data_IF_418699177108
#
_entry.id   IF_418699177108
#
_cell.length_a   1.000
_cell.length_b   1.000
_cell.length_c   1.000
_cell.angle_alpha   90.00
_cell.angle_beta   90.00
_cell.angle_gamma   90.00
#
_symmetry.space_group_name_H-M   'P 1'
#
loop_
_entity.id
_entity.type
_entity.pdbx_description
1 polymer ?
#
# COMPACT_ATOMS: atom_id res chain seq x y z
N UNK A 1 -35.45 4.01 -17.37
CA UNK A 1 -34.81 2.56 -17.54
C UNK A 1 -33.89 3.12 -16.49
N UNK A 2 -33.43 2.60 -14.84
CA UNK A 2 -32.48 3.26 -13.94
C UNK A 2 -30.77 2.82 -14.51
N UNK A 3 -30.35 3.97 -14.24
CA UNK A 3 -28.61 3.96 -14.54
C UNK A 3 -27.95 3.40 -13.27
N UNK A 4 -27.07 2.34 -13.69
CA UNK A 4 -26.08 2.42 -12.34
C UNK A 4 -24.71 2.86 -11.97
N UNK A 5 -24.67 3.05 -11.12
CA UNK A 5 -23.05 3.53 -11.14
C UNK A 5 -22.17 3.00 -9.48
N UNK A 6 -21.09 2.53 -9.71
CA UNK A 6 -20.69 1.82 -8.46
C UNK A 6 -19.62 3.33 -8.64
N UNK A 7 -19.38 3.61 -6.89
CA UNK A 7 -19.01 4.51 -6.45
C UNK A 7 -18.40 4.29 -5.40
N UNK A 8 -17.10 4.92 -5.29
CA UNK A 8 -15.95 4.19 -4.49
C UNK A 8 -15.90 6.18 -3.52
N UNK A 9 -15.75 6.32 -2.46
CA UNK A 9 -15.65 7.16 -1.66
C UNK A 9 -14.59 7.12 -0.25
N UNK A 10 -13.37 7.69 -0.69
CA UNK A 10 -12.37 7.90 0.23
C UNK A 10 -12.00 9.06 0.51
N UNK A 11 -11.87 8.67 2.01
CA UNK A 11 -12.06 10.11 3.23
C UNK A 11 -10.89 9.81 3.47
N UNK A 12 -10.43 11.30 3.73
CA UNK A 12 -9.36 12.43 4.25
C UNK A 12 -10.27 13.38 5.40
N UNK A 13 -9.50 13.29 6.52
CA UNK A 13 -9.72 13.78 7.41
C UNK A 13 -8.68 15.16 8.16
N UNK A 14 -8.62 16.06 8.49
CA UNK A 14 -7.92 17.23 9.81
C UNK A 14 -9.12 18.21 9.84
N UNK A 15 -8.79 18.54 11.59
CA UNK A 15 -9.19 19.16 12.02
C UNK A 15 -10.35 18.87 12.87
N UNK A 16 -10.89 17.27 12.67
CA UNK A 16 -12.27 16.65 13.43
C UNK A 16 -11.84 15.85 14.47
N UNK A 17 -11.94 15.35 15.68
CA UNK A 17 -12.11 14.75 16.34
C UNK A 17 -12.19 13.18 15.68
N UNK A 18 -11.95 12.08 16.75
CA UNK A 18 -12.28 10.78 15.77
C UNK A 18 -13.74 10.61 16.56
N UNK A 19 -14.10 10.96 17.46
CA UNK A 19 -15.44 11.22 17.74
C UNK A 19 -16.31 11.84 16.94
N UNK A 20 -16.52 13.01 16.59
CA UNK A 20 -17.30 13.52 16.13
C UNK A 20 -17.36 12.87 14.26
N UNK A 21 -16.23 12.25 14.37
CA UNK A 21 -16.17 11.85 12.81
C UNK A 21 -17.04 10.60 12.99
N UNK A 22 -16.88 9.42 14.52
CA UNK A 22 -17.52 8.14 14.27
C UNK A 22 -18.97 9.06 14.20
N UNK A 23 -19.74 10.20 15.12
CA UNK A 23 -21.04 10.56 15.07
C UNK A 23 -21.81 10.74 13.15
N UNK A 24 -20.98 11.77 12.44
CA UNK A 24 -20.77 12.04 11.32
C UNK A 24 -20.98 10.68 10.38
N UNK A 25 -20.25 9.53 10.33
CA UNK A 25 -20.62 7.93 9.96
C UNK A 25 -21.88 7.47 10.25
N UNK A 26 -22.11 7.70 11.77
CA UNK A 26 -23.49 7.03 12.22
C UNK A 26 -24.72 8.16 11.15
N UNK A 27 -25.01 9.21 11.15
CA UNK A 27 -25.60 10.05 10.48
C UNK A 27 -25.53 9.55 9.23
N UNK A 28 -24.26 9.46 8.56
CA UNK A 28 -24.23 9.03 7.10
C UNK A 28 -24.93 7.60 6.58
N UNK A 29 -24.36 6.77 7.80
CA UNK A 29 -25.20 5.84 7.23
C UNK A 29 -26.79 5.24 7.58
N UNK A 30 -27.32 6.56 8.67
CA UNK A 30 -28.32 6.49 8.17
C UNK A 30 -29.35 7.70 6.62
N UNK A 31 -28.52 8.28 6.70
CA UNK A 31 -28.71 8.51 5.44
C UNK A 31 -28.61 7.99 4.34
N UNK A 32 -27.86 6.87 4.26
CA UNK A 32 -27.75 5.74 3.62
C UNK A 32 -28.37 4.30 3.49
N UNK A 33 -28.88 4.52 4.17
CA UNK A 33 -30.51 3.58 4.73
C UNK A 33 -31.48 3.86 4.19
N UNK A 34 -32.06 5.08 4.26
CA UNK A 34 -32.79 5.58 3.60
C UNK A 34 -33.19 5.77 2.31
N UNK A 35 -32.06 5.81 1.70
CA UNK A 35 -31.80 6.01 0.22
C UNK A 35 -31.56 4.16 -0.23
N UNK A 36 -31.20 3.39 0.78
CA UNK A 36 -31.69 2.09 0.52
C UNK A 36 -32.79 1.60 0.37
N UNK A 37 -33.96 2.14 1.15
CA UNK A 37 -35.62 2.10 0.99
C UNK A 37 -36.22 2.58 -0.27
N UNK A 38 -36.12 3.33 -0.36
CA UNK A 38 -36.21 4.21 -1.40
C UNK A 38 -35.61 3.61 -3.12
N UNK A 39 -34.82 2.57 -2.91
CA UNK A 39 -34.01 1.88 -3.81
C UNK A 39 -32.75 2.28 -5.07
N UNK A 40 -32.85 3.25 -4.32
CA UNK A 40 -31.65 4.32 -4.92
C UNK A 40 -29.97 3.67 -4.63
N UNK A 41 -29.65 3.27 -3.17
CA UNK A 41 -28.58 2.73 -2.73
C UNK A 41 -28.98 1.41 -3.13
N UNK A 42 -28.38 0.99 -3.95
CA UNK A 42 -28.81 -1.58 -4.26
C UNK A 42 -27.76 -1.80 -3.18
N UNK A 43 -26.63 -0.92 -2.58
CA UNK A 43 -24.97 -1.96 -1.77
C UNK A 43 -24.15 -0.67 -1.19
N UNK A 44 -23.74 -0.77 0.15
CA UNK A 44 -23.20 0.04 0.56
C UNK A 44 -22.20 -0.77 1.29
N UNK A 45 -21.11 -0.82 1.43
CA UNK A 45 -19.90 -1.53 2.11
C UNK A 45 -18.82 -0.58 2.21
N UNK A 46 -18.55 -1.13 3.67
CA UNK A 46 -17.51 0.02 4.07
C UNK A 46 -16.29 -1.42 4.07
N UNK A 47 -15.33 -0.28 3.43
CA UNK A 47 -13.94 -1.26 3.81
C UNK A 47 -13.20 -1.20 5.05
N UNK A 48 -13.26 -2.49 5.76
CA UNK A 48 -12.96 -2.59 7.10
C UNK A 48 -11.29 -2.55 7.24
N UNK A 49 -10.57 -1.61 8.22
CA UNK A 49 -9.54 -0.72 8.17
C UNK A 49 -9.02 0.29 7.43
N UNK A 50 -10.00 0.54 6.44
CA UNK A 50 -9.65 1.72 5.55
C UNK A 50 -10.61 2.73 5.91
N UNK A 51 -10.50 4.08 5.15
CA UNK A 51 -11.21 4.70 5.50
C UNK A 51 -12.38 5.22 4.49
N UNK A 52 -12.36 3.97 3.75
CA UNK A 52 -13.41 4.35 2.53
C UNK A 52 -14.60 3.14 2.37
N UNK A 53 -15.59 4.14 1.72
CA UNK A 53 -17.02 3.43 1.18
C UNK A 53 -17.22 2.76 -0.11
N UNK A 54 -17.80 1.77 -0.31
CA UNK A 54 -17.97 1.27 -1.64
C UNK A 54 -19.41 1.24 -1.61
N UNK A 55 -20.06 1.31 -3.46
CA UNK A 55 -21.31 1.13 -3.48
C UNK A 55 -21.82 0.63 -4.62
N UNK A 56 -23.01 0.77 -4.79
CA UNK A 56 -23.76 0.83 -6.04
C UNK A 56 -25.20 1.53 -5.87
N UNK A 57 -24.94 2.11 -6.91
CA UNK A 57 -26.38 3.70 -6.71
C UNK A 57 -27.14 3.09 -8.12
N UNK A 58 -28.40 2.81 -8.15
CA UNK A 58 -29.40 2.98 -9.10
C UNK A 58 -30.44 4.25 -9.27
N UNK A 59 -29.89 5.41 -10.65
CA UNK A 59 -30.64 6.09 -10.41
C UNK A 59 -30.70 6.80 -11.86
N UNK A 60 -32.28 7.25 -11.81
CA UNK A 60 -32.95 7.78 -12.71
C UNK A 60 -32.39 8.70 -13.87
N UNK A 61 -31.48 9.55 -13.55
CA UNK A 61 -30.33 10.51 -14.59
C UNK A 61 -29.24 10.53 -13.53
N UNK A 62 -28.16 11.20 -14.01
CA UNK A 62 -26.64 11.62 -13.74
C UNK A 62 -27.27 12.77 -12.89
N UNK A 63 -28.11 13.56 -13.09
CA UNK A 63 -28.25 14.79 -11.94
C UNK A 63 -29.14 14.36 -10.74
N UNK A 64 -29.71 12.93 -10.70
CA UNK A 64 -30.01 12.29 -9.64
C UNK A 64 -29.15 11.62 -8.62
N UNK A 65 -27.62 11.58 -9.39
CA UNK A 65 -26.43 11.05 -8.43
C UNK A 65 -26.12 12.39 -7.82
N UNK A 66 -26.12 12.95 -8.51
CA UNK A 66 -24.56 14.52 -7.76
C UNK A 66 -26.03 14.99 -6.32
N UNK A 67 -27.26 15.23 -6.65
CA UNK A 67 -28.38 15.78 -5.23
C UNK A 67 -28.22 14.51 -4.57
N UNK A 68 -28.07 13.23 -4.30
CA UNK A 68 -27.66 12.39 -3.74
C UNK A 68 -26.64 12.47 -2.77
N UNK A 69 -25.61 12.66 -3.28
CA UNK A 69 -24.28 12.79 -3.25
C UNK A 69 -24.29 13.95 -1.90
N UNK A 70 -24.65 14.89 -2.45
CA UNK A 70 -24.47 16.87 -1.88
C UNK A 70 -25.48 16.24 -0.90
N UNK A 71 -26.35 15.70 -0.83
CA UNK A 71 -26.72 15.60 1.03
C UNK A 71 -26.65 14.51 1.69
N UNK A 72 -25.97 13.76 1.70
CA UNK A 72 -25.36 12.86 2.32
C UNK A 72 -24.65 13.57 3.32
N UNK A 73 -24.50 13.58 4.67
CA UNK A 73 -23.69 14.06 5.87
C UNK A 73 -22.54 14.26 5.94
N UNK A 74 -22.17 13.02 5.17
CA UNK A 74 -20.35 13.72 5.08
C UNK A 74 -19.96 14.52 3.78
N UNK A 75 -20.78 14.49 3.30
CA UNK A 75 -20.23 15.37 2.33
C UNK A 75 -20.77 16.85 2.56
N UNK A 76 -21.77 16.83 3.54
CA UNK A 76 -22.13 18.14 3.56
C UNK A 76 -21.30 18.91 4.66
N UNK A 77 -20.08 17.73 5.14
CA UNK A 77 -19.65 18.74 6.69
C UNK A 77 -18.24 18.33 6.55
N UNK A 78 -17.73 17.47 5.03
CA UNK A 78 -15.99 17.68 4.97
C UNK A 78 -16.11 16.99 3.20
N UNK A 79 -16.97 17.34 2.55
CA UNK A 79 -17.09 17.22 1.24
C UNK A 79 -15.52 17.40 0.73
N UNK A 80 -14.84 18.86 0.89
CA UNK A 80 -13.46 19.13 0.19
C UNK A 80 -12.37 17.93 0.60
N UNK A 81 -12.84 16.63 1.52
CA UNK A 81 -12.12 16.12 2.02
C UNK A 81 -12.25 14.89 1.76
N UNK A 82 -13.21 14.41 0.71
CA UNK A 82 -14.18 13.59 0.50
C UNK A 82 -13.40 13.10 -1.03
N UNK A 83 -13.16 12.17 -1.28
CA UNK A 83 -12.25 11.70 -2.98
C UNK A 83 -13.76 10.67 -3.66
N UNK A 84 -14.22 10.78 -4.27
CA UNK A 84 -15.30 9.72 -4.90
C UNK A 84 -14.96 9.43 -6.04
N UNK A 85 -15.03 8.69 -6.50
CA UNK A 85 -15.09 8.05 -8.24
C UNK A 85 -16.61 7.40 -8.38
N UNK A 86 -17.18 7.48 -9.32
CA UNK A 86 -18.19 6.80 -10.37
C UNK A 86 -18.01 5.92 -11.33
N UNK A 87 -18.23 5.21 -11.54
CA UNK A 87 -18.01 4.45 -12.35
C UNK A 87 -19.12 3.90 -13.27
N UNK A 88 -20.07 3.86 -14.22
CA UNK A 88 -20.64 3.81 -14.50
C UNK A 88 -20.84 2.18 -15.35
N UNK A 89 -22.33 1.40 -14.73
CA UNK A 89 -22.31 0.41 -14.72
C UNK A 89 -23.22 -0.27 -15.69
N UNK A 90 -23.44 -1.20 -15.97
CA UNK A 90 -24.43 -2.00 -16.79
C UNK A 90 -25.16 -3.40 -16.18
N UNK A 91 -26.19 -4.13 -15.97
CA UNK A 91 -26.40 -5.17 -15.60
C UNK A 91 -25.87 -6.26 -16.33
N UNK A 92 -25.02 -7.14 -15.40
CA UNK A 92 -24.32 -8.84 -16.25
C UNK A 92 -25.09 -9.38 -16.82
N UNK A 93 -26.47 -9.87 -16.68
CA UNK A 93 -27.45 -10.57 -17.47
C UNK A 93 -27.74 -10.21 -18.54
N UNK A 94 -27.92 -8.84 -19.29
CA UNK A 94 -27.53 -7.97 -19.81
C UNK A 94 -26.75 -8.50 -21.36
N UNK A 95 -25.19 -7.94 -20.46
CA UNK A 95 -24.11 -8.40 -21.30
C UNK A 95 -23.99 -9.78 -21.64
N UNK A 96 -24.06 -10.59 -20.72
CA UNK A 96 -24.06 -11.59 -20.95
C UNK A 96 -25.06 -12.63 -22.13
N UNK A 97 -26.43 -12.06 -22.29
CA UNK A 97 -27.11 -12.00 -23.50
C UNK A 97 -26.38 -11.64 -24.59
N UNK A 98 -26.06 -10.01 -24.76
CA UNK A 98 -25.48 -9.79 -25.78
C UNK A 98 -24.62 -10.31 -26.37
N UNK A 99 -23.48 -11.31 -25.52
CA UNK A 99 -22.40 -11.85 -25.42
C UNK A 99 -22.87 -13.25 -26.27
N UNK A 100 -23.98 -13.61 -25.81
CA UNK A 100 -24.46 -14.81 -26.42
C UNK A 100 -24.97 -15.14 -27.75
N UNK A 101 -25.60 -13.97 -27.99
CA UNK A 101 -26.45 -13.60 -29.39
C UNK A 101 -25.16 -13.27 -30.35
N UNK A 102 -24.33 -12.63 -29.89
CA UNK A 102 -23.00 -12.52 -30.63
C UNK A 102 -22.19 -13.58 -31.63
N UNK A 103 -22.22 -14.59 -30.71
CA UNK A 103 -21.94 -16.16 -30.86
C UNK A 103 -22.55 -16.99 -30.99
N UNK A 104 -23.91 -16.80 -31.44
CA UNK A 104 -24.65 -17.75 -31.87
C UNK A 104 -25.86 -18.02 -31.29
N UNK A 105 -25.50 -18.75 -29.52
CA UNK A 105 -26.08 -19.45 -28.51
C UNK A 105 -27.59 -18.93 -28.31
N UNK A 106 -27.49 -17.68 -28.58
CA UNK A 106 -29.21 -17.60 -28.59
C UNK A 106 -29.97 -17.37 -26.74
N UNK A 107 -29.24 -17.54 -25.99
CA UNK A 107 -29.08 -17.77 -24.64
C UNK A 107 -29.59 -16.58 -24.11
N UNK A 108 -30.69 -16.62 -23.46
CA UNK A 108 -31.22 -15.48 -22.76
C UNK A 108 -31.10 -15.72 -21.34
N UNK A 109 -30.80 -14.54 -20.65
CA UNK A 109 -30.57 -14.23 -19.12
C UNK A 109 -31.41 -13.28 -18.63
N UNK A 110 -31.92 -14.00 -17.52
CA UNK A 110 -33.28 -13.13 -16.86
C UNK A 110 -32.25 -12.60 -16.16
N UNK A 111 -33.18 -11.33 -15.20
CA UNK A 111 -32.34 -10.79 -13.89
C UNK A 111 -32.80 -11.46 -12.84
N UNK A 112 -32.06 -12.05 -12.04
CA UNK A 112 -31.92 -13.31 -10.89
C UNK A 112 -31.27 -12.16 -9.41
N UNK A 113 -32.27 -12.47 -8.64
CA UNK A 113 -32.02 -11.66 -6.95
C UNK A 113 -31.23 -12.85 -6.41
N UNK A 114 -29.78 -12.78 -5.57
CA UNK A 114 -29.39 -13.76 -5.40
C UNK A 114 -29.82 -13.33 -3.79
N UNK A 115 -29.71 -14.43 -3.39
CA UNK A 115 -30.44 -14.88 -1.83
C UNK A 115 -28.67 -14.52 -0.45
N UNK A 116 -28.89 -13.31 0.31
CA UNK A 116 -28.36 -12.66 1.19
C UNK A 116 -27.96 -13.98 1.61
N UNK A 117 -26.68 -14.32 2.25
CA UNK A 117 -26.16 -15.38 2.82
C UNK A 117 -25.09 -14.34 3.85
N UNK A 118 -24.79 -14.96 5.56
CA UNK A 118 -24.22 -14.91 6.06
C UNK A 118 -23.32 -15.69 6.00
N UNK A 119 -21.72 -14.45 5.55
CA UNK A 119 -20.50 -14.75 4.89
C UNK A 119 -19.63 -13.45 4.98
N UNK A 120 -18.38 -13.80 4.40
CA UNK A 120 -17.57 -12.93 4.32
C UNK A 120 -17.76 -11.94 2.64
N UNK A 121 -17.65 -10.65 2.81
CA UNK A 121 -17.94 -10.25 1.14
C UNK A 121 -16.67 -9.60 0.98
N UNK A 122 -16.43 -9.89 -0.55
CA UNK A 122 -15.50 -9.43 -1.12
C UNK A 122 -15.87 -8.91 -2.12
N UNK A 123 -15.36 -7.79 -2.85
CA UNK A 123 -15.10 -7.01 -4.20
C UNK A 123 -14.62 -7.33 -4.79
N UNK A 124 -14.50 -7.82 -5.86
CA UNK A 124 -13.74 -8.47 -7.24
C UNK A 124 -14.02 -7.32 -8.24
N UNK A 125 -12.23 -7.40 -8.72
CA UNK A 125 -12.61 -6.07 -9.92
C UNK A 125 -11.85 -7.08 -10.95
N UNK A 126 -12.26 -7.59 -12.13
CA UNK A 126 -11.58 -8.52 -12.89
C UNK A 126 -11.75 -7.42 -14.52
N UNK A 127 -10.39 -7.26 -14.90
CA UNK A 127 -10.29 -6.75 -16.32
C UNK A 127 -9.56 -7.87 -16.86
N UNK A 128 -9.89 -8.10 -18.57
CA UNK A 128 -9.37 -8.84 -19.15
C UNK A 128 -8.43 -8.31 -20.76
N UNK A 129 -7.24 -8.05 -20.98
CA UNK A 129 -6.82 -8.00 -22.09
C UNK A 129 -6.64 -8.97 -23.12
N UNK A 130 -6.25 -7.96 -24.04
CA UNK A 130 -6.07 -8.80 -25.35
C UNK A 130 -4.53 -9.75 -25.56
N UNK A 131 -5.32 -11.12 -26.32
CA UNK A 131 -3.80 -11.47 -26.81
C UNK A 131 -3.93 -11.21 -27.52
N UNK A 132 -2.67 -10.89 -28.66
CA UNK A 132 -2.45 -10.49 -29.99
C UNK A 132 -2.91 -11.64 -31.15
N UNK A 133 -2.58 -12.85 -30.58
CA UNK A 133 -2.85 -14.34 -31.36
C UNK A 133 -4.54 -14.36 -31.25
N UNK A 134 -5.48 -13.85 -30.81
CA UNK A 134 -7.26 -13.56 -30.90
C UNK A 134 -7.82 -12.64 -31.02
N UNK A 135 -8.52 -13.42 -32.35
CA UNK A 135 -10.17 -13.13 -32.47
C UNK A 135 -10.66 -12.48 -31.51
N UNK A 136 -11.72 -11.38 -31.93
CA UNK A 136 -12.95 -11.10 -31.14
C UNK A 136 -13.86 -12.44 -31.01
N UNK A 137 -14.23 -13.45 -31.73
CA UNK A 137 -15.09 -13.78 -31.82
C UNK A 137 -14.70 -15.12 -30.39
N UNK A 138 -13.24 -15.21 -30.54
CA UNK A 138 -12.72 -16.50 -29.75
C UNK A 138 -12.66 -15.47 -28.19
N UNK A 139 -12.52 -14.28 -28.40
CA UNK A 139 -13.18 -13.61 -27.06
C UNK A 139 -14.46 -13.60 -26.31
N UNK A 140 -15.08 -13.44 -27.74
CA UNK A 140 -16.96 -13.50 -26.98
C UNK A 140 -16.76 -15.22 -26.44
N UNK A 141 -16.36 -16.11 -27.01
CA UNK A 141 -16.51 -17.36 -26.80
C UNK A 141 -16.32 -17.37 -25.68
N UNK A 142 -15.26 -16.92 -24.82
CA UNK A 142 -14.57 -17.00 -23.63
C UNK A 142 -15.14 -16.15 -22.33
N UNK A 143 -15.77 -14.85 -22.82
CA UNK A 143 -16.51 -14.21 -22.06
C UNK A 143 -18.41 -15.17 -21.66
N UNK A 144 -18.89 -16.03 -23.25
CA UNK A 144 -20.09 -16.46 -22.91
C UNK A 144 -19.74 -17.70 -21.92
N UNK A 145 -18.50 -18.48 -22.00
CA UNK A 145 -18.73 -19.46 -20.94
C UNK A 145 -18.39 -18.87 -19.67
N UNK A 146 -17.60 -17.77 -19.27
CA UNK A 146 -17.28 -17.16 -18.24
C UNK A 146 -18.92 -16.10 -17.39
N UNK A 147 -19.48 -16.30 -18.33
CA UNK A 147 -20.61 -15.55 -17.98
C UNK A 147 -21.92 -16.91 -17.60
N UNK A 148 -21.70 -17.58 -18.56
CA UNK A 148 -22.66 -19.03 -17.34
C UNK A 148 -22.36 -19.29 -16.29
N UNK A 149 -20.81 -19.39 -15.74
CA UNK A 149 -20.26 -19.93 -14.81
C UNK A 149 -20.80 -18.68 -13.50
N UNK A 150 -20.28 -17.54 -13.69
CA UNK A 150 -20.92 -16.48 -13.43
C UNK A 150 -22.17 -16.40 -12.52
N UNK A 151 -23.25 -16.51 -13.81
CA UNK A 151 -24.81 -16.18 -13.45
C UNK A 151 -25.04 -17.88 -12.81
N UNK A 152 -24.36 -18.64 -12.87
CA UNK A 152 -24.70 -19.89 -11.58
C UNK A 152 -24.66 -19.71 -10.36
N UNK A 153 -22.98 -19.42 -10.60
CA UNK A 153 -22.75 -18.91 -9.21
C UNK A 153 -23.13 -17.89 -8.78
N UNK A 154 -24.06 -16.58 -9.27
CA UNK A 154 -24.96 -15.70 -8.42
C UNK A 154 -26.35 -16.79 -8.05
N UNK A 155 -27.32 -17.71 -8.96
CA UNK A 155 -27.76 -18.34 -8.48
C UNK A 155 -27.37 -19.00 -7.12
N UNK A 156 -26.65 -19.87 -7.25
CA UNK A 156 -25.84 -20.28 -5.74
C UNK A 156 -25.91 -19.60 -5.09
N UNK A 157 -26.14 -18.13 -4.84
CA UNK A 157 -25.47 -17.45 -3.81
C UNK A 157 -24.19 -17.52 -3.24
N UNK A 158 -23.47 -17.43 -4.00
CA UNK A 158 -21.94 -17.43 -3.45
C UNK A 158 -21.35 -16.03 -4.37
N UNK A 159 -22.37 -15.64 -5.35
CA UNK A 159 -21.99 -14.24 -5.98
C UNK A 159 -23.18 -13.73 -5.42
N UNK A 160 -22.87 -12.30 -4.48
CA UNK A 160 -24.16 -11.58 -4.16
C UNK A 160 -24.88 -10.95 -5.50
N UNK A 161 -23.71 -10.09 -6.64
CA UNK A 161 -24.53 -10.00 -7.42
C UNK A 161 -23.27 -9.40 -8.27
N UNK A 162 -22.95 -9.08 -9.46
CA UNK A 162 -22.26 -8.40 -10.41
C UNK A 162 -22.42 -8.02 -11.37
N UNK A 163 -21.62 -7.20 -12.11
CA UNK A 163 -21.74 -6.30 -13.32
C UNK A 163 -20.68 -6.11 -14.21
N UNK A 164 -21.17 -5.46 -15.39
CA UNK A 164 -20.08 -4.91 -16.05
C UNK A 164 -20.08 -3.76 -16.54
N UNK A 165 -18.63 -2.91 -16.26
CA UNK A 165 -18.09 -1.71 -16.31
C UNK A 165 -18.80 -1.35 -17.57
N UNK A 166 -19.53 -0.33 -18.31
CA UNK A 166 -19.63 0.35 -19.59
C UNK A 166 -18.49 0.62 -20.24
N UNK A 167 -18.08 -0.11 -21.81
CA UNK A 167 -17.49 0.22 -22.73
C UNK A 167 -15.87 0.11 -21.99
N UNK A 168 -15.96 -0.10 -21.13
CA UNK A 168 -14.56 -1.39 -20.23
C UNK A 168 -14.41 -2.79 -20.75
N UNK A 169 -13.50 -3.22 -20.47
CA UNK A 169 -13.29 -4.36 -20.57
C UNK A 169 -12.96 -5.11 -18.86
N UNK A 170 -14.06 -4.60 -18.02
CA UNK A 170 -14.11 -4.44 -16.61
C UNK A 170 -15.31 -5.05 -16.17
N UNK A 171 -15.56 -6.33 -15.34
CA UNK A 171 -16.19 -6.23 -14.62
C UNK A 171 -16.01 -6.46 -12.89
N UNK A 172 -17.47 -6.25 -12.19
CA UNK A 172 -17.19 -6.04 -10.74
C UNK A 172 -17.99 -6.72 -10.14
N UNK A 173 -17.74 -7.86 -9.18
CA UNK A 173 -18.27 -8.96 -8.83
C UNK A 173 -18.71 -8.47 -6.74
N UNK A 174 -19.58 -8.62 -6.48
CA UNK A 174 -19.53 -8.91 -4.77
C UNK A 174 -19.71 -10.20 -4.94
N UNK A 175 -19.09 -10.69 -3.76
CA UNK A 175 -18.89 -12.18 -3.27
C UNK A 175 -18.58 -12.70 -2.31
N UNK A 176 -19.84 -13.43 -1.79
CA UNK A 176 -19.88 -13.98 -0.49
C UNK A 176 -19.36 -15.24 -0.01
N UNK A 177 -18.17 -15.42 0.75
CA UNK A 177 -17.71 -16.88 1.13
C UNK A 177 -17.65 -17.01 2.59
N UNK A 178 -17.59 -18.22 2.86
CA UNK A 178 -17.29 -18.48 4.32
C UNK A 178 -16.15 -18.82 4.88
N UNK A 179 -15.03 -19.10 3.84
CA UNK A 179 -13.58 -18.72 3.86
C UNK A 179 -12.59 -17.99 3.05
N UNK A 180 -11.63 -17.25 3.20
CA UNK A 180 -11.01 -15.97 2.75
C UNK A 180 -10.17 -16.93 1.27
N UNK A 181 -10.20 -17.76 1.67
CA UNK A 181 -9.33 -18.63 0.55
C UNK A 181 -10.34 -19.82 -0.73
N UNK A 182 -11.75 -19.20 -0.09
CA UNK A 182 -12.34 -19.68 -1.26
C UNK A 182 -12.67 -18.98 -2.79
N UNK A 183 -12.34 -17.47 -1.76
CA UNK A 183 -12.09 -16.51 -3.48
C UNK A 183 -10.83 -17.32 -4.05
N UNK A 184 -9.46 -17.14 -3.74
CA UNK A 184 -8.88 -17.65 -4.19
C UNK A 184 -8.56 -18.83 -5.13
N UNK A 185 -9.26 -19.81 -4.50
CA UNK A 185 -9.74 -21.16 -4.93
C UNK A 185 -10.60 -21.02 -6.33
N UNK A 186 -11.93 -20.58 -6.15
CA UNK A 186 -12.71 -19.65 -7.24
C UNK A 186 -11.86 -18.89 -8.39
N UNK A 187 -11.23 -17.97 -8.03
CA UNK A 187 -10.65 -17.32 -8.75
C UNK A 187 -9.15 -18.08 -9.94
N UNK A 188 -8.80 -18.96 -9.18
CA UNK A 188 -7.93 -20.18 -10.03
C UNK A 188 -8.65 -20.94 -10.95
N UNK A 189 -9.92 -21.12 -10.35
CA UNK A 189 -10.75 -22.15 -11.43
C UNK A 189 -12.12 -21.23 -12.37
N UNK A 190 -11.87 -19.88 -12.59
CA UNK A 190 -12.87 -19.23 -13.60
C UNK A 190 -12.19 -19.63 -15.08
N UNK A 191 -13.04 -20.13 -15.85
CA UNK A 191 -12.89 -19.87 -17.31
C UNK A 191 -12.01 -19.01 -18.60
N UNK A 192 -12.44 -18.03 -18.01
CA UNK A 192 -11.41 -16.89 -18.27
C UNK A 192 -9.97 -16.84 -17.78
N UNK A 193 -9.55 -17.16 -16.50
CA UNK A 193 -8.39 -17.33 -16.07
C UNK A 193 -7.33 -18.65 -16.92
N UNK A 194 -8.26 -19.79 -16.61
CA UNK A 194 -7.96 -21.16 -17.26
C UNK A 194 -7.12 -20.60 -18.27
N UNK A 195 -8.29 -19.82 -19.40
CA UNK A 195 -7.66 -19.69 -20.80
C UNK A 195 -6.56 -18.19 -21.15
N UNK A 196 -6.73 -17.24 -20.32
CA UNK A 196 -6.06 -15.87 -20.43
C UNK A 196 -4.91 -16.14 -18.94
N UNK A 197 -4.79 -16.89 -18.72
CA UNK A 197 -3.88 -16.53 -17.24
C UNK A 197 -2.79 -15.43 -17.37
N UNK A 198 -1.80 -14.82 -17.83
CA UNK A 198 -1.00 -13.64 -17.22
C UNK A 198 -1.63 -12.24 -17.81
N UNK A 199 -3.04 -12.50 -18.87
CA UNK A 199 -3.43 -11.63 -19.42
C UNK A 199 -4.86 -10.99 -18.75
N UNK A 200 -5.10 -11.74 -17.66
CA UNK A 200 -6.56 -11.52 -16.50
C UNK A 200 -5.76 -11.08 -15.51
N UNK A 201 -5.86 -9.94 -15.01
CA UNK A 201 -5.94 -8.93 -13.53
C UNK A 201 -6.85 -9.35 -12.78
N UNK A 202 -6.87 -9.80 -11.69
CA UNK A 202 -7.70 -10.06 -10.60
C UNK A 202 -7.43 -9.08 -9.53
N UNK A 203 -7.89 -7.59 -9.29
CA UNK A 203 -7.74 -6.67 -7.87
C UNK A 203 -8.21 -7.64 -7.10
N UNK A 204 -7.56 -8.21 -6.00
CA UNK A 204 -7.97 -8.39 -4.76
C UNK A 204 -7.36 -7.70 -3.74
N UNK A 205 -8.57 -6.68 -3.68
CA UNK A 205 -8.86 -5.67 -2.38
C UNK A 205 -9.44 -6.60 -0.75
N UNK A 206 -8.07 -7.55 -0.68
CA UNK A 206 -7.98 -7.15 1.39
C UNK A 206 -7.86 -8.71 1.34
N UNK A 207 -6.36 -8.86 1.88
CA UNK A 207 -5.97 -9.51 2.74
C UNK A 207 -6.69 -9.94 4.16
N UNK A 208 -7.14 -11.30 5.03
CA UNK A 208 -8.12 -10.89 6.51
C UNK A 208 -6.95 -10.53 7.62
N UNK A 209 -7.00 -9.73 8.18
CA UNK A 209 -6.49 -9.33 9.36
C UNK A 209 -5.37 -9.84 9.98
N UNK A 210 -6.22 -11.23 10.14
CA UNK A 210 -5.49 -12.39 11.00
C UNK A 210 -4.44 -13.30 10.15
N UNK A 211 -4.96 -13.32 8.65
CA UNK A 211 -3.88 -13.89 7.96
C UNK A 211 -2.79 -13.44 7.36
N UNK A 212 -2.97 -11.37 7.46
CA UNK A 212 -2.09 -10.57 6.85
C UNK A 212 -1.14 -10.74 8.66
N UNK A 213 -1.19 -10.93 9.66
CA UNK A 213 -0.66 -11.09 10.48
C UNK A 213 0.50 -11.97 10.37
N UNK A 214 -0.30 -13.09 10.36
CA UNK A 214 0.36 -14.64 10.45
C UNK A 214 1.45 -14.69 9.25
N UNK A 215 1.45 -14.10 8.41
CA UNK A 215 1.93 -13.90 7.09
C UNK A 215 3.40 -12.77 7.46
N UNK A 216 2.95 -12.03 7.95
CA UNK A 216 4.12 -11.05 8.75
C UNK A 216 4.75 -11.76 9.57
N UNK A 217 4.07 -12.57 10.48
CA UNK A 217 4.82 -13.14 11.77
C UNK A 217 6.05 -14.04 10.74
N UNK A 218 5.62 -14.49 9.66
CA UNK A 218 6.54 -15.44 9.11
C UNK A 218 7.53 -15.10 8.51
N UNK A 219 7.18 -13.90 7.67
CA UNK A 219 7.91 -13.30 7.38
C UNK A 219 8.94 -12.48 8.54
N UNK A 220 8.69 -11.91 8.90
CA UNK A 220 9.36 -11.46 10.62
C UNK A 220 10.44 -12.32 11.03
N UNK A 221 10.34 -13.68 11.20
CA UNK A 221 10.76 -14.79 11.93
C UNK A 221 12.33 -14.66 10.49
N UNK A 222 11.77 -14.83 9.00
CA UNK A 222 12.79 -14.87 8.36
C UNK A 222 13.78 -13.76 8.31
N UNK A 223 13.40 -12.80 8.24
CA UNK A 223 14.09 -11.79 8.23
C UNK A 223 15.15 -11.29 9.27
N UNK A 224 14.86 -12.08 10.77
CA UNK A 224 15.43 -11.89 11.92
C UNK A 224 16.29 -12.90 11.59
N UNK A 225 15.99 -14.36 11.55
CA UNK A 225 16.99 -15.65 11.02
C UNK A 225 17.99 -14.94 10.17
N UNK A 226 17.82 -14.28 9.00
CA UNK A 226 18.81 -13.61 7.87
C UNK A 226 19.61 -12.68 8.86
N UNK A 227 19.11 -11.93 9.81
CA UNK A 227 19.70 -10.76 10.63
C UNK A 227 20.61 -11.74 11.44
N UNK A 228 20.47 -12.69 11.66
CA UNK A 228 21.54 -13.25 12.46
C UNK A 228 22.65 -13.90 12.19
N UNK A 229 22.24 -14.70 10.76
CA UNK A 229 23.37 -15.02 10.00
C UNK A 229 24.42 -13.58 9.31
N UNK A 230 23.99 -12.32 9.83
CA UNK A 230 24.99 -11.27 9.08
C UNK A 230 24.50 -11.11 7.47
N UNK A 231 23.33 -11.68 6.95
CA UNK A 231 23.16 -10.70 5.71
C UNK A 231 22.35 -9.39 5.74
N UNK A 232 21.15 -9.50 6.80
CA UNK A 232 20.40 -8.32 6.97
C UNK A 232 21.09 -7.28 8.60
N UNK A 233 21.96 -6.11 8.35
CA UNK A 233 22.78 -5.29 9.28
C UNK A 233 21.47 -4.80 10.43
N UNK A 234 20.47 -3.99 9.68
CA UNK A 234 19.53 -3.37 10.49
C UNK A 234 18.05 -3.60 9.87
N UNK A 235 17.04 -4.04 10.60
CA UNK A 235 15.69 -3.83 10.17
C UNK A 235 14.87 -3.16 11.28
N UNK A 236 13.99 -2.38 11.12
CA UNK A 236 13.15 -1.69 11.89
C UNK A 236 12.11 -1.18 11.30
N UNK A 237 10.95 -1.14 12.46
CA UNK A 237 9.69 -1.39 11.79
C UNK A 237 9.01 0.71 11.95
N UNK A 238 8.58 1.26 11.14
CA UNK A 238 7.74 2.24 11.50
C UNK A 238 6.92 2.28 12.35
N UNK A 239 6.51 3.27 12.93
CA UNK A 239 5.76 3.22 14.35
C UNK A 239 4.56 3.92 13.27
N UNK A 240 3.52 3.22 13.48
CA UNK A 240 1.89 3.36 12.98
C UNK A 240 1.63 3.22 11.44
N UNK A 241 2.89 3.29 10.86
CA UNK A 241 2.81 2.78 9.15
C UNK A 241 2.69 1.25 8.91
N UNK A 242 2.47 0.67 7.67
CA UNK A 242 2.58 -0.69 7.12
C UNK A 242 3.96 -0.74 6.14
N UNK A 243 4.95 -0.28 6.99
CA UNK A 243 6.87 -0.13 6.77
C UNK A 243 7.47 -0.79 7.17
N UNK A 244 8.62 -1.37 6.71
CA UNK A 244 9.63 -1.91 7.68
C UNK A 244 11.20 -1.28 6.50
N UNK A 245 12.13 -0.52 7.55
CA UNK A 245 13.41 -0.23 6.53
C UNK A 245 14.26 -1.63 7.46
N UNK A 246 14.86 -2.02 5.74
CA UNK A 246 15.99 -2.84 5.93
C UNK A 246 17.07 -2.53 5.69
N UNK A 247 18.14 -2.83 6.28
CA UNK A 247 19.76 -2.18 5.60
C UNK A 247 20.47 -3.67 5.56
N UNK A 248 20.70 -3.62 4.27
CA UNK A 248 21.23 -5.71 4.21
C UNK A 248 23.02 -5.26 2.98
N UNK A 249 23.02 -6.15 3.45
CA UNK A 249 24.49 -6.87 2.58
C UNK A 249 24.45 -7.32 1.37
N UNK A 250 24.30 -7.20 0.13
CA UNK A 250 24.21 -7.81 -0.62
C UNK A 250 25.36 -8.14 -1.92
N UNK A 251 25.79 -8.96 -2.35
CA UNK A 251 27.23 -9.20 -3.50
C UNK A 251 27.24 -8.53 -4.93
N UNK A 252 25.87 -8.61 -5.09
CA UNK A 252 25.23 -8.22 -6.22
C UNK A 252 23.47 -7.62 -6.53
N UNK A 253 23.07 -6.41 -7.36
CA UNK A 253 21.49 -6.40 -7.52
C UNK A 253 20.92 -7.57 -7.53
N UNK A 254 21.23 -8.58 -8.05
CA UNK A 254 20.19 -9.85 -8.50
C UNK A 254 19.66 -10.62 -7.31
N UNK A 255 20.77 -10.56 -6.43
CA UNK A 255 20.53 -11.01 -4.95
C UNK A 255 19.27 -10.46 -4.43
N UNK A 256 19.16 -9.18 -4.70
CA UNK A 256 17.87 -8.64 -3.57
C UNK A 256 16.59 -8.61 -4.90
N UNK A 257 16.53 -8.43 -5.96
CA UNK A 257 15.84 -8.99 -6.73
C UNK A 257 15.05 -10.34 -6.86
N UNK A 258 16.28 -11.89 -6.61
CA UNK A 258 16.22 -12.83 -6.26
C UNK A 258 15.21 -12.90 -4.64
N UNK A 259 15.85 -12.29 -3.19
CA UNK A 259 15.44 -12.08 -2.00
C UNK A 259 13.79 -11.88 -2.23
N UNK A 260 13.59 -10.63 -3.05
CA UNK A 260 12.15 -10.39 -2.97
C UNK A 260 11.29 -11.25 -3.74
N UNK A 261 11.50 -11.99 -4.56
CA UNK A 261 10.30 -13.12 -5.21
C UNK A 261 10.30 -14.07 -3.67
N UNK A 262 10.93 -14.38 -3.05
CA UNK A 262 10.93 -15.45 -2.17
C UNK A 262 10.90 -14.82 -0.70
N UNK A 263 10.44 -13.51 -0.52
CA UNK A 263 10.15 -13.55 0.75
C UNK A 263 8.22 -13.51 1.13
N UNK A 264 8.15 -14.30 1.87
CA UNK A 264 6.45 -14.45 2.54
C UNK A 264 5.66 -13.71 1.94
N UNK A 265 5.90 -12.09 2.16
CA UNK A 265 4.99 -11.40 2.33
C UNK A 265 4.86 -11.12 0.25
N UNK A 266 5.71 -11.27 -0.18
CA UNK A 266 5.70 -11.24 -1.89
C UNK A 266 5.06 -12.42 -1.93
N UNK A 267 5.27 -13.60 -2.01
CA UNK A 267 4.95 -14.98 -2.04
C UNK A 267 3.11 -14.85 -1.89
N UNK A 268 2.48 -14.21 -0.60
CA UNK A 268 1.49 -14.69 -0.78
C UNK A 268 0.46 -12.99 -1.19
N UNK A 269 0.92 -12.03 -1.45
CA UNK A 269 0.53 -10.55 -1.50
C UNK A 269 0.99 -9.76 -2.64
N UNK A 270 2.11 -10.41 -3.36
CA UNK A 270 1.97 -10.18 -4.83
C UNK A 270 2.53 -8.73 -4.79
N UNK A 271 1.82 -8.18 -5.61
CA UNK A 271 1.70 -6.54 -6.03
C UNK A 271 1.13 -5.45 -5.41
N UNK A 272 0.85 -6.38 -4.23
CA UNK A 272 -0.07 -5.07 -2.76
C UNK A 272 1.52 -4.86 -2.26
N UNK A 273 2.38 -5.81 -1.94
CA UNK A 273 3.87 -5.10 -1.73
C UNK A 273 4.49 -4.18 -2.17
N UNK A 274 4.82 -3.13 -1.95
CA UNK A 274 5.66 -2.44 -2.15
C UNK A 274 7.47 -2.52 -1.69
N UNK A 275 8.61 -2.71 -2.62
CA UNK A 275 9.84 -2.26 -2.54
C UNK A 275 10.38 -1.43 -2.76
N UNK A 276 11.07 -0.74 -2.04
CA UNK A 276 12.40 0.72 -2.68
C UNK A 276 13.62 0.01 -2.12
N UNK A 277 14.02 -0.42 -3.30
CA UNK A 277 15.87 -0.20 -2.73
C UNK A 277 17.17 0.74 -3.22
N UNK A 278 17.32 0.95 -2.22
CA UNK A 278 18.36 2.11 -2.58
C UNK A 278 19.51 1.78 -2.16
N UNK A 279 21.04 2.14 -2.57
CA UNK A 279 22.19 1.83 -2.85
C UNK A 279 22.85 2.53 -1.56
N UNK A 280 23.36 2.08 -0.91
CA UNK A 280 24.21 3.01 0.25
C UNK A 280 25.24 2.03 0.01
N UNK A 281 26.49 3.29 0.95
CA UNK A 281 27.91 3.05 1.44
C UNK A 281 27.86 3.75 2.26
N UNK A 282 28.77 3.07 3.51
CA UNK A 282 29.31 3.48 4.49
C UNK A 282 29.84 4.24 4.75
N UNK A 283 29.04 5.73 5.44
CA UNK A 283 29.66 6.88 5.78
C UNK A 283 31.15 7.66 5.92
N UNK A 284 31.38 6.23 6.73
CA UNK A 284 32.95 6.79 7.46
C UNK A 284 34.21 6.32 6.58
N UNK A 285 33.36 5.71 5.40
CA UNK A 285 34.43 5.25 4.38
C UNK A 285 33.64 6.57 3.24
N UNK A 286 32.92 7.08 2.92
CA UNK A 286 32.44 8.74 2.55
C UNK A 286 33.46 9.28 2.76
N UNK A 287 33.19 9.64 4.60
CA UNK A 287 34.00 11.08 5.34
C UNK A 287 36.05 10.74 4.95
N UNK A 288 36.39 9.33 4.70
CA UNK A 288 37.93 9.37 4.47
C UNK A 288 37.91 9.77 2.93
N UNK A 289 37.34 9.57 2.21
CA UNK A 289 37.55 10.07 0.66
C UNK A 289 37.59 11.42 0.59
N UNK A 290 36.04 12.48 1.67
CA UNK A 290 36.17 13.61 1.46
C UNK A 290 37.21 14.14 2.55
N UNK A 291 37.97 13.63 3.27
CA UNK A 291 39.11 14.05 3.80
C UNK A 291 40.33 13.98 2.94
N UNK A 292 40.36 13.24 2.20
CA UNK A 292 41.35 13.15 1.48
C UNK A 292 41.39 14.49 0.51
N UNK A 293 40.12 14.90 -0.34
CA UNK A 293 40.05 15.43 -1.39
C UNK A 293 40.29 16.91 -0.52
N UNK A 294 39.39 17.37 0.60
CA UNK A 294 39.87 18.60 1.37
C UNK A 294 41.25 18.86 2.06
N UNK A 295 41.91 18.18 2.33
CA UNK A 295 43.39 18.38 3.37
C UNK A 295 44.54 17.55 1.93
N UNK A 296 44.21 18.13 0.64
CA UNK A 296 45.29 18.14 -0.38
C UNK A 296 46.06 16.40 -0.27
N UNK A 297 45.46 15.58 -0.28
CA UNK A 297 45.74 14.26 0.02
C UNK A 297 46.66 13.20 1.78
N UNK A 298 46.80 14.37 2.92
CA UNK A 298 46.74 13.97 4.01
C UNK A 298 45.32 13.20 4.72
N UNK A 299 45.78 12.06 4.79
CA UNK A 299 44.53 10.35 5.23
C UNK A 299 44.03 10.76 6.51
N UNK A 300 43.08 11.17 6.79
CA UNK A 300 42.62 10.75 8.12
C UNK A 300 41.56 9.55 8.01
N UNK A 301 41.56 8.68 7.89
CA UNK A 301 40.88 7.36 8.35
C UNK A 301 39.89 7.37 9.11
N UNK A 302 38.80 7.39 8.67
CA UNK A 302 37.42 7.32 9.78
C UNK A 302 37.28 5.77 9.71
N UNK A 303 36.94 5.03 10.71
CA UNK A 303 36.30 3.57 10.89
C UNK A 303 35.33 3.57 11.51
N UNK A 304 34.18 2.43 10.45
CA UNK A 304 32.91 2.07 10.88
C UNK A 304 33.05 1.26 12.54
N UNK A 305 32.47 2.43 13.28
CA UNK A 305 32.55 1.32 15.00
C UNK A 305 31.51 1.23 15.40
N UNK A 306 31.29 0.18 15.82
CA UNK A 306 29.94 -0.87 16.11
C UNK A 306 29.20 -0.10 17.04
N UNK A 307 28.31 0.36 16.92
CA UNK A 307 27.49 1.15 17.91
C UNK A 307 26.53 0.37 18.97
N UNK A 308 26.98 0.31 20.10
CA UNK A 308 26.23 -0.56 21.01
C UNK A 308 24.66 0.06 21.32
N UNK A 309 23.90 -0.22 21.04
CA UNK A 309 22.25 0.05 20.67
C UNK A 309 22.07 0.44 22.56
N UNK A 310 21.58 1.75 22.75
CA UNK A 310 21.34 2.21 24.51
C UNK A 310 19.25 2.28 24.26
N UNK A 311 19.39 1.85 25.69
CA UNK A 311 17.34 1.87 26.21
C UNK A 311 17.14 3.19 25.42
N UNK A 312 16.16 3.52 24.63
CA UNK A 312 15.57 4.85 23.86
C UNK A 312 14.96 5.06 23.14
N UNK A 313 14.56 5.94 22.48
CA UNK A 313 13.31 6.13 21.41
C UNK A 313 13.99 6.37 20.12
N UNK A 314 13.61 5.56 19.27
CA UNK A 314 14.64 5.47 18.05
C UNK A 314 13.85 6.03 16.93
N UNK A 315 14.94 7.03 16.15
CA UNK A 315 14.37 7.52 14.72
C UNK A 315 15.14 7.55 13.46
N UNK A 316 14.80 7.29 12.76
CA UNK A 316 14.95 7.13 10.99
C UNK A 316 14.88 8.56 10.83
N UNK A 317 16.07 8.95 10.05
CA UNK A 317 16.29 10.81 9.80
C UNK A 317 17.27 10.62 7.82
N UNK A 318 16.13 11.12 7.36
CA UNK A 318 16.45 11.45 6.13
C UNK A 318 17.20 12.61 5.70
N UNK A 319 18.18 12.80 5.82
CA UNK A 319 18.83 14.25 4.95
C UNK A 319 18.62 14.62 4.05
N UNK A 320 18.15 15.22 2.83
CA UNK A 320 18.74 15.88 2.11
C UNK A 320 19.27 16.96 1.88
N UNK A 321 20.54 17.25 1.21
CA UNK A 321 21.14 18.28 0.84
C UNK A 321 21.59 19.09 0.11
N UNK A 322 20.87 20.43 -0.12
CA UNK A 322 21.58 21.59 -0.91
C UNK A 322 22.32 22.52 -0.85
N UNK A 323 23.12 23.13 -2.10
CA UNK A 323 23.94 24.05 -1.67
C UNK A 323 24.00 25.37 -2.69
N UNK A 324 22.74 25.85 -3.01
CA UNK A 324 22.98 26.80 -3.99
C UNK A 324 24.09 27.92 -3.04
N UNK A 325 24.67 28.43 -4.22
CA UNK A 325 25.35 29.63 -3.92
C UNK A 325 27.09 29.05 -3.13
N UNK A 326 27.32 27.76 -3.23
CA UNK A 326 28.32 27.32 -2.71
C UNK A 326 29.24 26.08 -4.11
N UNK A 327 30.24 26.63 -3.95
CA UNK A 327 31.49 25.65 -4.41
C UNK A 327 31.53 24.10 -3.77
N UNK A 328 32.06 23.50 -5.05
CA UNK A 328 32.01 22.07 -4.34
C UNK A 328 33.19 21.84 -3.19
N UNK A 329 34.21 22.54 -3.26
CA UNK A 329 35.23 22.52 -2.07
C UNK A 329 34.95 23.18 -0.73
N UNK A 330 33.96 24.36 -0.88
CA UNK A 330 32.96 24.88 0.57
C UNK A 330 32.05 23.29 0.95
N UNK A 331 31.28 23.31 -0.54
CA UNK A 331 30.68 21.77 0.34
C UNK A 331 31.37 21.00 1.02
N UNK A 332 32.37 20.24 0.17
CA UNK A 332 33.00 19.68 1.04
C UNK A 332 33.41 19.63 2.37
N UNK A 333 34.25 20.83 2.61
CA UNK A 333 34.98 21.40 4.09
C UNK A 333 33.66 21.15 4.93
N UNK A 334 32.55 21.38 4.79
CA UNK A 334 30.77 21.84 5.52
C UNK A 334 30.72 20.13 5.96
N UNK A 335 30.91 19.51 5.04
CA UNK A 335 30.15 18.30 5.20
C UNK A 335 31.58 16.65 5.96
N UNK A 336 32.91 17.58 5.52
CA UNK A 336 33.51 16.95 6.42
C UNK A 336 33.41 17.12 7.60
N UNK A 337 33.28 18.46 8.25
CA UNK A 337 32.91 18.71 9.76
C UNK A 337 31.93 18.00 10.30
N UNK A 338 30.47 18.08 9.46
CA UNK A 338 29.59 17.00 9.59
C UNK A 338 29.87 15.40 9.74
N UNK A 339 30.78 15.28 9.23
CA UNK A 339 31.30 13.56 8.88
C UNK A 339 31.43 13.41 10.39
N UNK A 340 32.53 14.44 10.75
CA UNK A 340 33.43 13.89 12.30
C UNK A 340 31.87 14.44 13.30
N UNK A 341 31.03 15.33 13.42
CA UNK A 341 30.23 15.66 14.03
C UNK A 341 29.23 14.15 14.40
N UNK A 342 29.09 13.51 13.36
CA UNK A 342 28.00 12.50 12.73
C UNK A 342 28.55 11.26 13.36
N UNK A 343 30.35 10.69 13.49
CA UNK A 343 30.80 10.03 13.41
C UNK A 343 30.94 10.25 14.79
N UNK A 344 31.26 11.42 15.33
CA UNK A 344 31.50 11.42 17.02
C UNK A 344 30.00 11.00 17.99
N UNK A 345 29.12 11.32 17.19
CA UNK A 345 27.98 10.88 17.62
C UNK A 345 27.85 9.75 17.58
N UNK A 346 28.33 8.18 16.99
CA UNK A 346 28.48 7.19 16.66
C UNK A 346 29.28 6.83 18.42
N UNK A 347 30.02 7.54 18.52
CA UNK A 347 31.12 7.03 19.72
C UNK A 347 30.19 7.63 20.65
N UNK A 348 29.66 8.11 20.66
CA UNK A 348 28.51 8.69 22.19
C UNK A 348 27.29 7.78 22.12
N UNK A 349 26.69 7.33 21.50
CA UNK A 349 25.94 5.84 21.39
C UNK A 349 24.62 6.47 20.96
N UNK A 350 24.79 7.96 21.07
CA UNK A 350 23.43 8.54 19.80
C UNK A 350 23.12 8.49 18.91
N UNK A 351 24.40 7.97 17.84
CA UNK A 351 23.85 7.40 16.62
C UNK A 351 24.25 5.83 16.47
N UNK A 352 22.94 4.98 15.96
CA UNK A 352 23.06 3.47 16.41
C UNK A 352 23.67 3.64 15.01
N UNK A 353 23.33 3.98 14.23
CA UNK A 353 24.42 3.95 12.73
C UNK A 353 23.98 4.79 11.45
N UNK A 354 24.69 5.22 10.78
CA UNK A 354 24.14 6.07 9.57
C UNK A 354 25.07 6.17 8.14
N UNK A 355 24.53 6.00 6.72
CA UNK A 355 24.73 5.39 5.70
C UNK A 355 24.53 6.29 4.81
N UNK A 356 25.26 6.79 3.64
CA UNK A 356 24.88 7.52 2.64
C UNK A 356 24.86 6.75 1.37
N UNK A 357 23.61 7.70 0.53
CA UNK A 357 23.06 6.88 -0.80
C UNK A 357 24.28 7.36 -1.63
N UNK A 358 24.45 6.18 -2.23
CA UNK A 358 25.24 6.25 -3.50
C UNK A 358 24.63 7.57 -4.70
N UNK A 359 25.17 8.44 -4.91
CA UNK A 359 25.54 9.14 -6.46
C UNK A 359 24.21 10.67 -6.29
N UNK A 360 24.13 10.44 -5.03
CA UNK A 360 22.68 11.20 -4.13
C UNK A 360 23.31 12.21 -3.66
N UNK A 361 22.28 13.57 -2.94
CA UNK A 361 23.01 14.09 -1.70
C UNK A 361 22.05 14.03 -0.37
N UNK A 362 21.98 12.94 -0.57
CA UNK A 362 20.89 12.31 0.96
C UNK A 362 21.37 11.05 2.04
N UNK A 363 21.21 10.94 3.24
CA UNK A 363 22.11 10.58 3.94
C UNK A 363 20.92 9.82 4.99
N UNK A 364 21.44 8.46 5.07
CA UNK A 364 20.27 8.20 6.38
C UNK A 364 21.08 7.71 7.70
N UNK A 365 20.17 8.49 8.78
CA UNK A 365 20.86 8.38 9.98
C UNK A 365 20.15 7.68 10.99
N UNK A 366 20.10 6.59 11.88
CA UNK A 366 19.11 6.36 12.65
C UNK A 366 19.95 6.79 14.16
N UNK A 367 18.93 7.42 14.61
CA UNK A 367 19.06 7.84 16.10
C UNK A 367 18.41 6.94 17.21
N UNK A 368 19.28 7.70 18.90
CA UNK A 368 18.95 6.87 19.58
C UNK A 368 18.30 8.10 21.01
N UNK A 369 17.55 8.32 21.25
CA UNK A 369 17.40 9.47 21.95
C UNK A 369 16.77 9.52 22.94
N UNK A 370 16.72 9.57 24.32
CA UNK A 370 16.19 9.87 25.74
C UNK A 370 14.89 10.07 25.33
N UNK A 371 14.91 11.64 24.79
CA UNK A 371 13.29 12.40 24.47
C UNK A 371 13.43 12.74 23.23
N UNK A 372 12.01 13.39 22.53
CA UNK A 372 11.95 14.03 21.18
C UNK A 372 12.64 14.81 21.08
N UNK A 373 12.86 15.69 21.94
CA UNK A 373 13.20 17.19 22.20
C UNK A 373 14.88 17.34 22.13
N UNK A 374 15.50 15.92 22.29
CA UNK A 374 16.75 15.91 21.45
C UNK A 374 17.09 15.81 19.71
N UNK A 375 16.17 15.07 19.48
CA UNK A 375 16.23 15.09 17.90
C UNK A 375 16.15 16.94 17.44
N UNK A 376 15.14 17.59 17.65
CA UNK A 376 15.54 19.04 17.35
C UNK A 376 16.95 19.52 17.69
N UNK A 377 17.13 19.67 19.34
CA UNK A 377 18.55 20.14 19.66
C UNK A 377 19.77 19.64 18.69
N UNK A 378 19.50 18.15 18.30
CA UNK A 378 21.15 17.45 17.63
C UNK A 378 21.24 18.45 16.51
N UNK A 379 19.28 18.42 15.56
CA UNK A 379 19.91 19.18 14.38
C UNK A 379 20.11 20.41 14.48
N UNK A 380 19.67 21.19 15.52
CA UNK A 380 20.29 22.52 15.10
C UNK A 380 21.97 22.71 15.25
N UNK A 381 22.31 22.12 16.20
CA UNK A 381 23.87 21.84 16.67
C UNK A 381 24.48 21.07 15.32
N UNK A 382 24.44 20.51 14.51
CA UNK A 382 24.66 19.77 12.93
C UNK A 382 25.55 21.11 12.25
N UNK A 383 26.42 20.55 11.95
CA UNK A 383 27.42 21.80 10.83
C UNK A 383 26.98 21.91 9.77
N UNK A 384 26.70 20.66 9.39
CA UNK A 384 25.67 21.30 8.08
C UNK A 384 24.00 22.41 8.26
N UNK A 385 23.51 21.79 9.31
CA UNK A 385 22.44 22.99 9.54
C UNK A 385 22.63 24.64 10.06
N UNK A 386 23.86 24.75 10.77
CA UNK A 386 24.22 25.74 11.28
C UNK A 386 24.73 26.84 10.07
N UNK A 387 25.67 26.06 8.87
CA UNK A 387 25.87 26.76 7.90
C UNK A 387 25.31 27.05 6.45
N UNK A 388 23.90 26.00 6.29
CA UNK A 388 23.29 26.06 5.12
C UNK A 388 21.76 26.23 5.43
N UNK A 389 21.51 25.80 6.56
CA UNK A 389 20.22 26.39 6.79
C UNK A 389 19.42 25.54 6.66
N UNK A 390 18.29 26.32 5.44
CA UNK A 390 17.03 26.16 4.48
C UNK A 390 17.36 25.05 3.23
N UNK A 391 18.75 24.87 2.87
CA UNK A 391 19.40 24.17 1.93
C UNK A 391 19.53 22.42 2.47
N UNK A 392 19.17 22.61 3.89
CA UNK A 392 19.21 21.34 4.41
C UNK A 392 17.72 20.74 4.79
N UNK A 393 16.81 20.03 4.05
CA UNK A 393 16.21 18.95 4.11
C UNK A 393 16.09 17.76 5.22
N UNK A 394 14.95 18.10 6.39
CA UNK A 394 15.03 17.12 7.25
C UNK A 394 13.40 16.20 7.02
N UNK A 395 13.75 14.74 6.90
CA UNK A 395 12.35 14.02 7.25
C UNK A 395 12.38 12.97 8.70
N UNK A 396 11.71 13.22 9.44
CA UNK A 396 11.79 12.47 10.57
C UNK A 396 10.69 11.50 11.13
N UNK A 397 11.17 9.92 10.72
CA UNK A 397 10.40 8.72 11.42
C UNK A 397 10.88 8.13 12.36
N UNK A 398 9.73 7.74 13.18
CA UNK A 398 9.71 6.76 14.47
C UNK A 398 10.08 5.68 14.18
N UNK A 399 10.75 4.91 14.77
CA UNK A 399 11.22 3.04 14.26
C UNK A 399 11.71 2.34 15.55
N UNK A 400 11.25 1.61 15.75
CA UNK A 400 11.10 0.16 16.91
C UNK A 400 11.28 -0.86 16.35
N UNK A 401 12.42 -1.71 17.04
CA UNK A 401 12.73 -2.46 16.99
C UNK A 401 11.85 -3.90 16.11
N UNK A 402 12.35 -4.51 15.03
CA UNK A 402 11.65 -5.60 14.29
C UNK A 402 11.42 -6.63 15.63
N UNK A 403 12.30 -6.64 16.33
CA UNK A 403 12.30 -8.04 17.01
C UNK A 403 10.60 -7.93 18.02
N UNK A 404 10.52 -6.50 18.32
CA UNK A 404 9.62 -5.93 19.41
C UNK A 404 8.25 -6.32 18.16
N UNK A 405 8.14 -5.87 17.11
CA UNK A 405 6.89 -6.19 16.37
C UNK A 405 6.80 -7.71 15.76
N UNK A 406 8.14 -8.66 15.73
CA UNK A 406 7.68 -9.66 16.01
C UNK A 406 7.28 -10.93 17.12
N UNK A 407 7.14 -10.21 18.22
CA UNK A 407 6.97 -10.96 19.32
C UNK A 407 5.46 -10.64 19.44
N UNK A 408 4.94 -8.83 19.17
CA UNK A 408 3.90 -8.70 18.87
C UNK A 408 2.56 -9.14 17.86
N UNK A 409 3.54 -9.36 17.28
CA UNK A 409 2.50 -9.99 15.65
C UNK A 409 2.79 -11.48 16.32
N UNK A 410 3.60 -12.32 17.10
CA UNK A 410 3.12 -13.79 17.28
C UNK A 410 2.01 -14.18 18.76
N UNK A 411 2.00 -13.18 19.17
CA UNK A 411 0.70 -12.70 20.44
C UNK A 411 -0.61 -12.47 19.81
N UNK A 412 -0.75 -11.88 18.70
CA UNK A 412 -1.77 -11.17 17.71
C UNK A 412 -1.80 -12.60 17.07
N UNK A 413 -0.99 -13.43 16.22
CA UNK A 413 -0.89 -14.64 15.26
C UNK A 413 -1.66 -15.48 16.45
N UNK A 414 -1.54 -15.72 17.52
CA UNK A 414 -1.91 -17.07 18.47
C UNK A 414 -3.40 -16.71 19.43
N UNK A 415 -4.03 -15.20 19.09
CA UNK A 415 -5.29 -15.22 19.67
C UNK A 415 -6.14 -15.24 18.25
#
# INVERSE_FOLDING_TARGET
MSLLYFFQTSLEYHGITSKELYQLWFKHAQAAFKMYEQGIMKYAFKIAGERKVLGVMSVESPSVLDTCFVELPLYQAIGDQLHSTFTPLRQYEGFATDVSDRIGNGEKYGNEKSTLKNGLFYILTFTVEYDLTMTQQDLFAVWAEEAKEALKAKKSGIILDLWKVVAERKVIAVVCVDDPTDVDRMSLDLPVMKKMGSKFTIEYKRIPQEQFIKTWAVEAEVALKAKEKGKILQIWKLVGERKVFCVMKAENPDEIDRLSFHLPMFKEMGDQVQMEVTPLRPYAGLATDISKRVNNGDETVFEDIPTVPKAGLFYWITFIIEYPGKTQDELLAVWLQEAKAALGGKKSGKVVDLWKVVGERKVYILLCVESPYEVDRISFDLPMMRQMGDCVHMEVKSVRPYEALHDDLKKMAAR
#
